data_IF_975548569263
#
_entry.id   IF_975548569263
#
_cell.length_a   1.000
_cell.length_b   1.000
_cell.length_c   1.000
_cell.angle_alpha   90.00
_cell.angle_beta   90.00
_cell.angle_gamma   90.00
#
_symmetry.space_group_name_H-M   'P 1'
#
loop_
_entity.id
_entity.type
_entity.pdbx_description
1 polymer ?
#
# COMPACT_ATOMS: atom_id res chain seq x y z
N UNK A 1 -1.90 -28.27 5.94
CA UNK A 1 -1.10 -26.99 5.73
C UNK A 1 -1.69 -26.22 5.39
N UNK A 2 -2.59 -26.00 4.95
CA UNK A 2 -3.55 -24.47 4.09
C UNK A 2 -4.17 -24.10 5.16
N UNK A 3 -4.89 -24.55 6.02
CA UNK A 3 -5.90 -24.52 7.50
C UNK A 3 -5.14 -23.76 8.64
N UNK A 4 -3.71 -24.30 9.40
CA UNK A 4 -3.02 -23.42 10.06
C UNK A 4 -2.82 -21.64 9.70
N UNK A 5 -2.49 -22.23 8.68
CA UNK A 5 -1.37 -20.90 7.88
C UNK A 5 -2.87 -19.70 7.94
N UNK A 6 -3.80 -20.46 7.32
CA UNK A 6 -5.13 -19.70 7.14
C UNK A 6 -5.43 -18.58 8.35
N UNK A 7 -5.39 -19.38 9.47
CA UNK A 7 -5.38 -19.40 10.72
C UNK A 7 -4.63 -18.37 11.39
N UNK A 8 -3.33 -18.21 11.23
CA UNK A 8 -2.53 -17.78 11.71
C UNK A 8 -2.66 -15.92 11.20
N UNK A 9 -2.79 -16.29 9.57
CA UNK A 9 -2.81 -14.76 8.58
C UNK A 9 -4.10 -14.29 9.48
N UNK A 10 -5.18 -14.76 9.23
CA UNK A 10 -6.56 -14.29 10.17
C UNK A 10 -6.58 -13.98 11.45
N UNK A 11 -5.63 -14.10 12.09
CA UNK A 11 -4.81 -13.03 13.64
C UNK A 11 -4.41 -12.00 13.44
N UNK A 12 -3.83 -12.13 12.33
CA UNK A 12 -3.14 -10.72 11.90
C UNK A 12 -3.96 -9.60 11.53
N UNK A 13 -5.16 -9.87 11.04
CA UNK A 13 -6.21 -9.47 10.67
C UNK A 13 -7.11 -8.66 11.57
N UNK A 14 -6.85 -9.49 12.30
CA UNK A 14 -7.68 -8.84 14.06
C UNK A 14 -7.20 -8.04 14.37
N UNK A 15 -5.75 -8.12 14.64
CA UNK A 15 -4.59 -7.06 15.69
C UNK A 15 -4.68 -6.30 14.78
N UNK A 16 -4.60 -6.05 13.53
CA UNK A 16 -4.12 -4.88 12.57
C UNK A 16 -5.77 -3.97 12.50
N UNK A 17 -6.63 -4.81 12.82
CA UNK A 17 -7.91 -4.05 12.88
C UNK A 17 -8.88 -3.66 14.35
N UNK A 18 -7.72 -4.43 14.90
CA UNK A 18 -8.54 -3.95 16.63
C UNK A 18 -6.88 -2.52 16.90
N UNK A 19 -5.74 -2.94 16.21
CA UNK A 19 -4.69 -1.27 16.49
C UNK A 19 -5.41 0.02 15.72
N UNK A 20 -5.84 -0.23 14.79
CA UNK A 20 -6.40 0.43 13.85
C UNK A 20 -7.60 1.36 14.60
N UNK A 21 -8.87 0.64 14.95
CA UNK A 21 -9.83 1.35 16.05
C UNK A 21 -9.17 2.10 16.86
N UNK A 22 -8.06 1.16 17.62
CA UNK A 22 -7.57 1.91 18.96
C UNK A 22 -6.72 3.15 18.88
N UNK A 23 -6.21 3.54 17.63
CA UNK A 23 -5.68 4.73 17.17
C UNK A 23 -6.36 5.79 16.63
N UNK A 24 -7.39 5.71 15.69
CA UNK A 24 -8.41 6.05 15.20
C UNK A 24 -8.99 6.77 16.91
N UNK A 25 -9.75 5.84 17.72
CA UNK A 25 -10.08 6.37 18.79
C UNK A 25 -9.58 7.38 19.91
N UNK A 26 -8.47 6.82 19.82
CA UNK A 26 -7.23 7.90 20.85
C UNK A 26 -6.89 9.09 19.93
N UNK A 27 -7.12 9.26 18.70
CA UNK A 27 -6.82 10.74 17.96
C UNK A 27 -8.03 11.24 17.91
N UNK A 28 -9.10 11.19 18.40
CA UNK A 28 -10.80 11.61 18.19
C UNK A 28 -10.28 13.03 19.00
N UNK A 29 -10.04 13.17 19.73
CA UNK A 29 -9.80 14.62 20.68
C UNK A 29 -9.02 15.16 20.68
N UNK A 30 -7.27 14.62 19.83
CA UNK A 30 -6.34 15.49 19.62
C UNK A 30 -6.37 16.79 19.09
N UNK A 31 -6.02 17.99 19.90
CA UNK A 31 -6.36 18.97 19.02
C UNK A 31 -4.99 19.31 18.26
N UNK A 32 -3.99 18.53 18.57
CA UNK A 32 -2.29 18.80 17.91
C UNK A 32 -2.41 18.24 16.54
N UNK A 33 -2.79 19.00 15.30
CA UNK A 33 -2.85 19.03 14.06
C UNK A 33 -1.75 17.43 13.58
N UNK A 34 -0.35 17.39 13.45
CA UNK A 34 0.48 16.71 13.54
C UNK A 34 0.51 15.46 14.11
N UNK A 35 0.34 15.49 15.51
CA UNK A 35 0.00 14.04 16.22
C UNK A 35 -1.29 13.73 15.35
N UNK A 36 -2.58 14.06 15.24
CA UNK A 36 -3.49 13.48 14.91
C UNK A 36 -2.96 12.90 13.66
N UNK A 37 -2.56 13.64 12.83
CA UNK A 37 -2.12 13.34 11.00
C UNK A 37 -1.39 11.80 11.44
N UNK A 38 -0.43 12.11 12.49
CA UNK A 38 0.35 10.56 12.59
C UNK A 38 -0.40 9.41 12.93
N UNK A 39 -1.39 9.63 13.98
CA UNK A 39 -1.94 8.76 14.46
C UNK A 39 -3.21 8.22 13.22
N UNK A 40 -3.79 9.25 13.02
CA UNK A 40 -4.54 8.41 11.53
C UNK A 40 -3.76 7.84 10.64
N UNK A 41 -2.54 8.43 10.14
CA UNK A 41 -1.70 7.60 8.85
C UNK A 41 -1.21 6.19 9.44
N UNK A 42 -1.07 6.25 10.79
CA UNK A 42 -0.71 4.49 11.54
C UNK A 42 -1.75 3.68 11.13
N UNK A 43 -3.05 4.13 11.73
CA UNK A 43 -4.53 3.26 11.47
C UNK A 43 -4.84 3.44 10.03
N UNK A 44 -4.52 3.71 9.39
CA UNK A 44 -4.92 3.76 7.63
C UNK A 44 -3.96 2.40 7.19
N UNK A 45 -2.47 2.79 7.54
CA UNK A 45 -1.86 1.46 7.35
C UNK A 45 -1.92 0.07 7.65
N UNK A 46 -2.26 0.41 8.93
CA UNK A 46 -3.31 -0.93 9.97
C UNK A 46 -4.30 -1.52 9.16
N UNK A 47 -5.51 -0.39 8.53
CA UNK A 47 -6.55 -0.52 7.74
C UNK A 47 -5.92 -1.73 6.43
N UNK A 48 -4.56 -0.64 6.06
CA UNK A 48 -4.18 -1.16 4.57
C UNK A 48 -3.76 -2.80 5.01
N UNK A 49 -3.30 -2.89 5.74
CA UNK A 49 -2.37 -4.13 6.10
C UNK A 49 -3.21 -5.46 6.31
N UNK A 50 -4.52 -5.24 7.18
CA UNK A 50 -5.55 -6.15 7.67
C UNK A 50 -6.26 -6.36 6.03
N UNK A 51 -6.60 -5.63 5.40
CA UNK A 51 -7.44 -6.07 3.79
C UNK A 51 -6.22 -6.61 2.78
N UNK A 52 -5.27 -6.57 3.00
CA UNK A 52 -3.82 -7.06 2.48
C UNK A 52 -3.89 -8.90 3.17
N UNK A 53 -3.88 -8.81 4.47
CA UNK A 53 -3.72 -10.10 4.96
C UNK A 53 -5.32 -10.68 4.15
N UNK A 54 -6.31 -10.34 4.48
CA UNK A 54 -7.74 -11.09 4.14
C UNK A 54 -7.75 -11.45 2.71
N UNK A 55 -6.91 -10.52 1.86
CA UNK A 55 -6.89 -10.76 0.50
C UNK A 55 -5.93 -12.30 0.19
N UNK A 56 -5.24 -11.96 1.32
CA UNK A 56 -3.98 -13.46 1.08
C UNK A 56 -4.54 -14.52 1.55
N UNK A 57 -5.79 -14.60 2.63
CA UNK A 57 -6.52 -15.94 3.00
C UNK A 57 -7.46 -16.17 2.00
N UNK A 58 -8.06 -15.26 0.83
CA UNK A 58 -8.66 -15.68 0.42
C UNK A 58 -8.24 -16.36 -1.17
N UNK A 59 -7.11 -15.73 -1.55
CA UNK A 59 -6.30 -16.43 -2.50
C UNK A 59 -5.69 -17.37 -2.05
N UNK A 60 -5.46 -18.06 -0.43
CA UNK A 60 -4.69 -19.12 -0.03
C UNK A 60 -6.00 -20.08 -0.41
N UNK A 61 -7.32 -19.75 -0.14
CA UNK A 61 -8.26 -20.69 0.03
C UNK A 61 -9.16 -21.13 -1.22
N UNK A 62 -8.57 -20.68 -2.28
CA UNK A 62 -9.37 -20.07 -4.02
C UNK A 62 -10.01 -19.63 -4.22
N UNK A 63 -10.36 -18.30 -3.27
CA UNK A 63 -11.87 -18.15 -3.22
C UNK A 63 -11.79 -16.84 -4.51
N UNK A 64 -11.00 -16.14 -4.28
CA UNK A 64 -10.59 -14.94 -5.33
C UNK A 64 -10.40 -15.47 -6.93
N UNK A 65 -11.42 -14.75 -7.48
CA UNK A 65 -11.68 -14.57 -8.83
C UNK A 65 -10.97 -14.53 -9.83
N UNK A 66 -11.07 -14.53 -10.72
CA UNK A 66 -10.01 -14.00 -12.23
C UNK A 66 -10.92 -12.67 -12.58
N UNK A 67 -9.63 -11.61 -13.05
CA UNK A 67 -9.87 -10.66 -13.57
C UNK A 67 -10.53 -10.79 -14.87
N UNK A 68 -11.82 -9.82 -15.05
CA UNK A 68 -12.50 -9.69 -16.57
C UNK A 68 -11.73 -8.86 -17.21
N UNK A 69 -11.63 -9.00 -18.45
CA UNK A 69 -10.90 -8.55 -19.92
C UNK A 69 -11.48 -6.78 -19.26
N UNK A 70 -12.99 -6.42 -18.90
CA UNK A 70 -13.40 -4.99 -18.76
C UNK A 70 -12.40 -4.45 -17.26
N UNK A 71 -12.16 -4.88 -16.19
CA UNK A 71 -11.26 -4.55 -15.10
C UNK A 71 -9.93 -4.85 -15.46
N UNK A 72 -9.04 -5.72 -16.60
CA UNK A 72 -7.86 -5.48 -16.85
C UNK A 72 -7.70 -3.80 -17.54
N UNK A 73 -8.62 -3.65 -18.29
CA UNK A 73 -8.81 -2.71 -19.01
C UNK A 73 -8.85 -1.23 -18.14
N UNK A 74 -9.55 -1.42 -17.44
CA UNK A 74 -9.86 -0.46 -16.25
C UNK A 74 -8.81 0.06 -15.28
N UNK A 75 -7.96 -1.09 -14.55
CA UNK A 75 -7.11 -1.47 -13.97
C UNK A 75 -5.93 -0.51 -14.93
N UNK A 76 -5.65 -1.06 -15.92
CA UNK A 76 -4.28 -0.74 -16.72
C UNK A 76 -4.23 0.98 -17.27
N UNK A 77 -5.78 1.60 -17.45
CA UNK A 77 -5.89 3.13 -17.35
C UNK A 77 -5.70 3.65 -16.05
N UNK A 78 -6.29 3.45 -14.79
CA UNK A 78 -5.97 3.51 -13.81
C UNK A 78 -4.62 3.56 -12.75
N UNK A 79 -4.14 2.41 -13.27
CA UNK A 79 -2.70 2.40 -12.71
C UNK A 79 -1.55 3.23 -13.52
N UNK A 80 -1.74 3.34 -14.78
CA UNK A 80 -1.33 4.32 -15.63
C UNK A 80 -1.28 5.64 -15.02
N UNK A 81 -2.50 5.93 -14.94
CA UNK A 81 -2.74 7.68 -14.16
C UNK A 81 -1.84 7.92 -13.13
N UNK A 82 -1.85 6.93 -12.35
CA UNK A 82 -1.30 7.13 -11.33
C UNK A 82 0.61 6.57 -10.71
N UNK A 83 1.03 6.36 -11.50
CA UNK A 83 2.43 6.28 -12.09
C UNK A 83 2.78 7.13 -12.65
N UNK A 84 2.25 8.08 -13.28
CA UNK A 84 2.82 9.46 -13.35
C UNK A 84 2.21 10.76 -12.40
N UNK A 85 1.07 9.87 -11.91
CA UNK A 85 1.15 11.07 -10.22
C UNK A 85 2.47 10.93 -9.40
N UNK A 86 2.18 9.90 -9.53
CA UNK A 86 3.93 9.36 -8.10
C UNK A 86 4.83 9.84 -8.68
N UNK A 87 5.20 9.52 -9.94
CA UNK A 87 6.48 10.71 -10.33
C UNK A 87 6.76 11.54 -10.08
N UNK A 88 5.66 13.02 -10.54
CA UNK A 88 5.06 14.03 -10.06
C UNK A 88 5.58 14.38 -8.65
N UNK A 89 4.72 13.78 -7.68
CA UNK A 89 4.53 13.95 -6.52
C UNK A 89 6.31 13.52 -5.72
N UNK A 90 6.86 12.82 -6.25
CA UNK A 90 7.98 12.06 -5.81
C UNK A 90 9.07 13.61 -6.21
N UNK A 91 9.04 14.14 -7.57
CA UNK A 91 9.96 15.41 -8.16
C UNK A 91 9.47 16.72 -6.91
N UNK A 92 8.10 17.07 -6.89
CA UNK A 92 8.05 18.07 -5.92
C UNK A 92 8.40 18.04 -4.83
N UNK A 93 8.10 16.77 -3.80
CA UNK A 93 9.12 16.53 -2.69
C UNK A 93 10.21 16.95 -2.32
N UNK A 94 10.84 16.18 -3.44
CA UNK A 94 12.28 16.68 -3.31
C UNK A 94 12.57 18.02 -4.01
N UNK A 95 11.95 19.07 -4.53
CA UNK A 95 12.19 20.42 -4.94
C UNK A 95 11.81 21.24 -3.49
N UNK A 96 10.60 20.19 -3.26
CA UNK A 96 10.49 21.28 -1.50
C UNK A 96 11.33 20.90 -0.39
N UNK A 97 12.00 20.00 -0.54
CA UNK A 97 12.68 20.03 0.06
C UNK A 97 14.16 20.53 0.04
N UNK A 98 14.58 21.17 -0.99
CA UNK A 98 15.79 22.21 -1.68
C UNK A 98 15.33 23.36 -1.08
N UNK A 99 14.31 24.07 -0.94
CA UNK A 99 13.96 25.39 -0.50
C UNK A 99 13.43 25.46 1.20
N UNK A 100 13.23 24.72 1.88
CA UNK A 100 12.98 24.45 3.24
C UNK A 100 14.39 24.78 3.43
N UNK A 101 14.02 25.28 4.70
CA UNK A 101 14.85 25.90 5.56
C UNK A 101 14.99 24.99 7.04
N UNK A 102 13.68 24.94 7.36
CA UNK A 102 13.88 23.95 8.96
C UNK A 102 14.23 22.46 8.35
N UNK A 103 15.07 21.65 8.50
CA UNK A 103 15.75 20.53 8.69
C UNK A 103 14.38 19.83 8.90
N UNK A 104 13.81 19.79 10.32
CA UNK A 104 12.63 18.98 10.86
C UNK A 104 11.47 18.98 10.05
N UNK A 105 11.45 19.10 9.42
CA UNK A 105 10.26 19.53 8.09
C UNK A 105 10.50 18.35 7.15
N UNK A 106 11.86 18.50 6.52
CA UNK A 106 12.10 17.48 5.64
C UNK A 106 12.14 16.37 5.82
N UNK A 107 12.54 15.97 7.91
CA UNK A 107 12.04 14.58 7.67
C UNK A 107 10.73 13.78 7.57
N UNK A 108 9.81 15.07 7.30
CA UNK A 108 8.83 14.42 7.23
C UNK A 108 8.49 14.27 5.39
N UNK A 109 8.87 14.93 4.99
CA UNK A 109 8.79 15.22 3.70
C UNK A 109 9.88 13.49 3.19
N UNK A 110 10.76 13.44 3.62
CA UNK A 110 11.43 12.20 3.30
C UNK A 110 10.84 11.03 3.64
N UNK A 111 9.98 11.10 4.62
CA UNK A 111 9.06 9.95 5.14
C UNK A 111 8.07 9.76 3.77
N UNK A 112 7.50 10.59 3.25
CA UNK A 112 6.54 10.75 2.59
C UNK A 112 6.86 10.29 1.43
N UNK A 113 8.31 10.87 0.81
CA UNK A 113 8.78 10.53 -0.64
C UNK A 113 9.22 8.90 -0.38
N UNK A 114 10.02 8.31 0.97
CA UNK A 114 10.25 6.75 0.15
C UNK A 114 8.90 6.09 0.55
N UNK A 115 7.28 6.73 0.66
CA UNK A 115 6.11 5.66 0.77
C UNK A 115 6.02 6.07 -1.18
N UNK A 116 5.64 7.11 -1.32
CA UNK A 116 5.99 7.10 -2.80
C UNK A 116 6.63 6.68 -3.91
N UNK A 117 7.75 6.50 -3.60
CA UNK A 117 8.75 5.45 -3.97
C UNK A 117 8.56 4.37 -3.80
N UNK A 118 7.92 3.62 -2.99
CA UNK A 118 7.45 2.01 -2.65
C UNK A 118 5.86 2.04 -3.79
N UNK A 119 4.88 2.88 -3.23
CA UNK A 119 3.58 3.30 -4.13
C UNK A 119 4.32 3.30 -5.89
N UNK A 120 5.23 3.98 -6.54
CA UNK A 120 5.13 3.84 -7.78
C UNK A 120 6.07 2.24 -8.08
N UNK A 121 6.86 2.08 -7.11
CA UNK A 121 7.49 0.55 -7.69
C UNK A 121 6.22 -0.53 -7.96
N UNK A 122 5.53 -0.60 -6.89
CA UNK A 122 3.80 -1.42 -6.51
C UNK A 122 3.38 -1.38 -7.54
N UNK A 123 2.66 0.07 -8.32
CA UNK A 123 2.18 0.24 -9.44
C UNK A 123 3.15 0.01 -10.76
N UNK A 124 4.22 0.17 -11.19
CA UNK A 124 5.11 -0.73 -11.92
C UNK A 124 4.74 -2.20 -11.91
N UNK A 125 4.82 -2.96 -11.06
CA UNK A 125 4.35 -4.24 -11.03
C UNK A 125 3.17 -4.53 -11.61
N UNK A 126 1.93 -3.69 -10.85
CA UNK A 126 1.09 -3.94 -11.12
C UNK A 126 0.12 -3.78 -12.61
N UNK A 127 0.75 -3.06 -12.85
CA UNK A 127 1.05 -2.69 -14.27
C UNK A 127 1.63 -3.88 -15.43
N UNK A 128 2.72 -4.32 -14.89
CA UNK A 128 3.41 -5.41 -15.95
C UNK A 128 2.20 -6.81 -15.70
N UNK A 129 2.08 -7.00 -14.44
CA UNK A 129 1.14 -7.81 -14.09
C UNK A 129 -0.45 -8.10 -15.29
N UNK A 130 -0.56 -6.56 -15.17
CA UNK A 130 -2.00 -6.38 -15.96
C UNK A 130 -1.66 -6.47 -17.52
N UNK A 131 -0.36 -6.03 -17.74
CA UNK A 131 0.23 -6.35 -19.12
C UNK A 131 0.04 -7.70 -19.56
N UNK A 132 0.46 -8.81 -18.99
CA UNK A 132 0.45 -9.79 -19.18
C UNK A 132 -0.80 -10.74 -19.09
N UNK A 133 -1.67 -10.08 -18.84
CA UNK A 133 -3.16 -10.65 -18.69
C UNK A 133 -3.46 -12.17 -18.11
N UNK A 134 -4.02 -13.31 -19.27
CA UNK A 134 -4.14 -14.70 -18.48
C UNK A 134 -2.89 -15.37 -18.31
N UNK A 135 -1.85 -14.97 -19.31
CA UNK A 135 -0.64 -15.67 -18.94
C UNK A 135 0.14 -15.48 -17.08
N UNK A 136 -0.36 -15.10 -16.40
CA UNK A 136 -0.53 -14.77 -14.96
C UNK A 136 -1.29 -15.41 -13.96
N UNK A 137 -1.00 -16.76 -12.65
CA UNK A 137 -1.68 -17.08 -12.13
C UNK A 137 -1.81 -16.11 -10.94
N UNK A 138 -2.96 -15.82 -9.91
CA UNK A 138 -3.38 -15.59 -8.88
C UNK A 138 -1.49 -15.41 -7.83
N UNK A 139 -1.02 -16.42 -8.16
CA UNK A 139 0.70 -16.17 -7.30
C UNK A 139 1.48 -15.87 -8.15
N UNK A 140 1.76 -15.84 -8.92
CA UNK A 140 2.66 -14.95 -10.47
C UNK A 140 2.73 -13.78 -9.83
N UNK A 141 1.23 -12.84 -9.71
CA UNK A 141 0.93 -11.73 -9.52
C UNK A 141 1.84 -11.03 -7.82
N UNK A 142 2.11 -11.84 -7.26
CA UNK A 142 2.78 -11.72 -5.79
C UNK A 142 4.33 -11.66 -6.05
N UNK A 143 4.96 -12.44 -6.87
CA UNK A 143 6.09 -12.26 -8.12
C UNK A 143 6.72 -10.85 -8.11
N UNK A 144 5.54 -10.75 -9.29
CA UNK A 144 5.69 -9.65 -10.41
C UNK A 144 5.44 -8.38 -9.76
N UNK A 145 4.51 -8.06 -8.78
CA UNK A 145 4.57 -6.99 -8.27
C UNK A 145 5.12 -6.54 -7.28
N UNK A 146 5.72 -7.37 -6.42
CA UNK A 146 6.27 -7.23 -4.98
C UNK A 146 8.23 -7.26 -5.55
N UNK A 147 8.09 -7.70 -6.42
CA UNK A 147 9.93 -8.22 -6.64
C UNK A 147 10.86 -6.54 -6.79
N UNK A 148 10.48 -6.17 -7.42
CA UNK A 148 11.33 -4.49 -7.34
C UNK A 148 10.81 -3.43 -6.36
N UNK A 149 10.09 -3.67 -5.47
CA UNK A 149 9.64 -3.09 -4.41
C UNK A 149 10.45 -2.71 -3.28
N UNK A 150 11.20 -1.22 -3.40
CA UNK A 150 12.43 -1.01 -1.70
C UNK A 150 11.76 -1.42 -0.29
N UNK A 151 12.33 -2.06 0.14
CA UNK A 151 12.33 -2.47 1.38
C UNK A 151 13.67 -1.57 2.44
N UNK A 152 12.87 -0.74 3.14
CA UNK A 152 14.24 0.74 3.71
C UNK A 152 13.78 -0.17 4.95
N UNK A 153 14.92 -1.08 5.63
CA UNK A 153 15.14 -1.72 7.09
C UNK A 153 16.20 -0.80 7.64
#
# INVERSE_FOLDING_TARGET
>A
MSGQLTSMIMDMVKYEEWNATGLENASLNVSNVMVKALMAGIAYDSRKHAYLFRALVEMLRGESKPLTESEYDMLGKAITEHINVELKMMRDIEELMNVIGDERLKYVLKYILDDEKRHHALLLGLQEAVNRRELVTEFDWLNIVWKDVPFFF
#
